data_IF_307574403106
#
_entry.id   IF_307574403106
#
_cell.length_a   1.000
_cell.length_b   1.000
_cell.length_c   1.000
_cell.angle_alpha   90.00
_cell.angle_beta   90.00
_cell.angle_gamma   90.00
#
_symmetry.space_group_name_H-M   'P 1'
#
loop_
_entity.id
_entity.type
_entity.pdbx_description
1 polymer ?
#
# COMPACT_ATOMS: atom_id res chain seq x y z
N UNK A 1 1.05 13.56 -11.98
CA UNK A 1 1.37 12.42 -10.90
C UNK A 1 1.01 11.37 -11.49
N UNK A 2 1.42 10.50 -11.29
CA UNK A 2 1.47 9.05 -11.89
C UNK A 2 1.75 8.12 -10.72
N UNK A 3 0.68 7.16 -10.84
CA UNK A 3 1.01 6.17 -9.86
C UNK A 3 0.82 4.76 -10.85
N UNK A 4 1.55 3.69 -9.74
CA UNK A 4 1.50 2.48 -11.32
C UNK A 4 2.26 1.35 -10.83
N UNK A 5 1.24 0.16 -11.14
CA UNK A 5 1.94 -1.25 -10.51
C UNK A 5 2.90 -1.37 -10.98
N UNK A 6 4.06 -2.00 -10.59
CA UNK A 6 5.52 -2.10 -10.94
C UNK A 6 6.11 -3.66 -11.23
N UNK A 7 6.33 -3.76 -11.89
CA UNK A 7 6.30 -5.49 -12.86
C UNK A 7 7.63 -6.06 -11.48
N UNK A 8 7.33 -7.33 -11.21
CA UNK A 8 8.38 -7.90 -10.63
C UNK A 8 10.09 -8.02 -10.66
N UNK A 9 9.98 -7.93 -12.33
CA UNK A 9 11.60 -7.58 -12.55
C UNK A 9 12.21 -6.50 -12.32
N UNK A 10 11.15 -5.33 -12.45
CA UNK A 10 11.95 -3.89 -11.77
C UNK A 10 12.14 -3.94 -10.64
N UNK A 11 11.47 -4.52 -9.57
CA UNK A 11 11.93 -4.81 -8.14
C UNK A 11 13.23 -4.17 -7.58
N UNK A 12 13.99 -4.87 -8.03
CA UNK A 12 15.51 -4.64 -7.82
C UNK A 12 15.72 -3.26 -8.20
N UNK A 13 15.31 -2.63 -9.11
CA UNK A 13 15.79 -1.57 -9.86
C UNK A 13 14.83 -0.33 -8.85
N UNK A 14 14.05 -0.54 -8.61
CA UNK A 14 13.41 0.64 -7.97
C UNK A 14 13.75 0.41 -6.26
N UNK A 15 14.20 -0.85 -5.74
CA UNK A 15 14.99 -0.76 -4.15
C UNK A 15 15.12 0.23 -3.60
N UNK A 16 16.18 1.01 -4.53
CA UNK A 16 16.73 2.18 -3.63
C UNK A 16 16.11 3.24 -3.60
N UNK A 17 14.80 3.25 -4.37
CA UNK A 17 14.13 4.53 -3.96
C UNK A 17 12.40 4.07 -3.29
N UNK A 18 12.11 2.76 -3.68
CA UNK A 18 11.07 2.88 -2.62
C UNK A 18 11.21 2.23 -1.04
N UNK A 19 12.39 1.39 -1.24
CA UNK A 19 12.47 0.98 0.05
C UNK A 19 12.78 1.59 1.45
N UNK A 20 13.17 2.64 1.50
CA UNK A 20 13.41 3.96 2.33
C UNK A 20 12.04 4.36 2.72
N UNK A 21 11.00 4.16 1.40
CA UNK A 21 10.07 5.03 1.62
C UNK A 21 8.83 3.73 2.07
N UNK A 22 8.77 2.97 1.94
CA UNK A 22 8.13 1.76 2.39
C UNK A 22 8.91 1.07 3.81
N UNK A 23 9.86 1.84 4.69
CA UNK A 23 10.58 1.44 5.86
C UNK A 23 10.06 2.38 6.69
N UNK A 24 9.25 3.54 6.51
CA UNK A 24 9.11 4.34 6.96
C UNK A 24 7.55 3.70 8.28
N UNK A 25 6.89 3.21 6.61
CA UNK A 25 5.67 2.35 7.26
C UNK A 25 5.65 1.32 8.26
N UNK A 26 6.76 0.98 7.67
CA UNK A 26 7.24 -0.78 8.89
C UNK A 26 7.71 -0.16 10.23
N UNK A 27 8.23 1.00 10.32
CA UNK A 27 8.61 1.81 11.87
C UNK A 27 7.25 1.60 12.73
N UNK A 28 6.26 2.00 11.73
CA UNK A 28 5.03 2.19 12.51
C UNK A 28 4.48 0.65 12.83
N UNK A 29 4.84 -0.41 12.65
CA UNK A 29 4.10 -1.68 12.89
C UNK A 29 5.08 -2.21 14.29
N UNK A 30 4.63 -3.20 14.76
CA UNK A 30 4.73 -3.52 16.17
C UNK A 30 6.21 -4.34 15.91
N UNK A 31 6.71 -5.02 14.78
CA UNK A 31 7.62 -5.86 14.77
C UNK A 31 7.12 -7.44 13.87
N UNK A 32 5.91 -7.30 13.45
CA UNK A 32 5.60 -8.45 12.82
C UNK A 32 5.98 -8.56 11.32
N UNK A 33 6.74 -7.62 10.76
CA UNK A 33 7.39 -7.81 9.11
C UNK A 33 8.59 -6.86 9.66
N UNK A 34 9.78 -6.86 8.42
CA UNK A 34 10.34 -6.13 8.00
C UNK A 34 11.01 -5.89 6.51
N UNK A 35 11.91 -5.08 6.13
CA UNK A 35 11.71 -5.12 5.01
C UNK A 35 12.03 -6.19 3.81
N UNK A 36 12.95 -6.81 4.46
CA UNK A 36 13.34 -8.20 3.57
C UNK A 36 12.15 -8.81 3.28
N UNK A 37 11.51 -9.39 4.35
CA UNK A 37 10.39 -9.74 4.04
C UNK A 37 9.11 -9.23 2.69
N UNK A 38 9.22 -8.16 3.18
CA UNK A 38 8.79 -7.05 2.13
C UNK A 38 9.10 -7.21 0.88
N UNK A 39 9.98 -7.22 0.18
CA UNK A 39 11.12 -7.69 -1.21
C UNK A 39 10.43 -8.52 -1.55
N UNK A 40 10.55 -9.86 -1.12
CA UNK A 40 10.93 -10.69 -1.26
C UNK A 40 8.98 -11.36 -1.38
N UNK A 41 8.46 -10.85 -1.09
CA UNK A 41 6.73 -11.03 -1.07
C UNK A 41 6.33 -10.35 -2.64
N UNK A 42 7.18 -9.19 -2.65
CA UNK A 42 6.81 -8.54 -3.99
C UNK A 42 7.68 -9.36 -4.75
N UNK A 43 8.79 -9.80 -5.24
CA UNK A 43 9.39 -10.58 -6.00
C UNK A 43 8.77 -11.99 -6.59
N UNK A 44 8.11 -12.75 -5.45
CA UNK A 44 7.09 -13.62 -5.56
C UNK A 44 5.91 -13.72 -6.08
N UNK A 45 5.60 -12.34 -6.07
CA UNK A 45 4.52 -11.75 -6.78
C UNK A 45 3.23 -12.16 -5.43
N UNK A 46 3.32 -12.17 -4.34
CA UNK A 46 2.25 -12.66 -3.73
C UNK A 46 1.96 -10.96 -2.81
N UNK A 47 2.63 -10.25 -3.41
CA UNK A 47 2.26 -8.71 -2.78
C UNK A 47 2.56 -7.52 -4.20
N UNK A 48 1.48 -6.54 -4.49
CA UNK A 48 2.22 -5.65 -5.80
C UNK A 48 2.74 -4.55 -5.14
N UNK A 49 3.92 -4.36 -5.93
CA UNK A 49 4.05 -2.80 -5.39
C UNK A 49 3.66 -1.65 -6.48
N UNK A 50 3.30 -0.90 -5.73
CA UNK A 50 2.54 0.57 -6.47
C UNK A 50 3.77 1.83 -6.51
N UNK A 51 3.93 2.63 -6.77
CA UNK A 51 5.06 3.67 -7.42
C UNK A 51 4.14 4.79 -7.86
N UNK A 52 4.45 5.73 -6.50
CA UNK A 52 3.40 6.97 -7.02
C UNK A 52 5.27 7.95 -7.71
N UNK A 53 4.52 8.47 -8.66
CA UNK A 53 5.83 9.49 -9.77
C UNK A 53 5.48 10.84 -9.21
N UNK A 54 6.45 11.59 -9.06
CA UNK A 54 5.79 13.30 -9.32
C UNK A 54 6.76 13.45 -10.37
N UNK A 55 5.63 13.74 -11.60
CA UNK A 55 6.43 14.19 -13.31
C UNK A 55 6.95 15.11 -13.37
N UNK A 56 6.69 16.38 -12.31
CA UNK A 56 7.38 17.68 -13.14
C UNK A 56 8.77 17.81 -12.07
N UNK A 57 8.66 17.14 -11.26
CA UNK A 57 9.94 16.60 -10.29
C UNK A 57 10.71 15.92 -10.56
N UNK A 58 10.46 14.45 -11.56
CA UNK A 58 10.35 13.39 -12.15
C UNK A 58 11.75 12.91 -10.94
N UNK A 59 10.62 12.42 -9.93
CA UNK A 59 10.81 11.28 -8.83
C UNK A 59 9.61 10.95 -8.36
N UNK A 60 10.30 9.86 -7.25
CA UNK A 60 9.19 8.68 -6.87
C UNK A 60 9.06 9.65 -5.66
N UNK A 61 7.50 10.01 -5.14
CA UNK A 61 7.37 10.44 -4.23
C UNK A 61 6.71 9.39 -3.00
N UNK A 62 6.40 8.05 -3.84
CA UNK A 62 5.51 7.61 -2.56
C UNK A 62 5.67 6.11 -3.22
N UNK A 63 5.44 5.27 -2.00
CA UNK A 63 5.31 3.73 -2.94
C UNK A 63 4.38 2.94 -1.74
N UNK A 64 3.31 2.20 -1.85
CA UNK A 64 2.37 1.45 -1.41
C UNK A 64 2.45 -0.37 -2.07
N UNK A 65 2.25 -0.82 -0.90
CA UNK A 65 1.85 -2.45 -0.80
C UNK A 65 0.53 -3.14 -0.87
N UNK A 66 0.03 -3.79 -1.98
CA UNK A 66 -1.58 -4.69 -1.67
C UNK A 66 -1.06 -6.26 -1.77
N UNK A 67 -2.34 -6.83 -1.32
CA UNK A 67 -2.21 -7.69 -1.48
C UNK A 67 -3.84 -8.38 -1.76
N UNK A 68 -4.04 -9.73 -2.86
CA UNK A 68 -5.12 -10.04 -2.91
C UNK A 68 -5.68 -11.08 -2.25
N UNK A 69 -6.41 -10.84 -1.70
CA UNK A 69 -7.03 -11.70 -0.34
C UNK A 69 -8.20 -12.36 -0.90
N UNK A 70 -8.56 -13.97 -1.18
CA UNK A 70 -9.39 -15.07 -1.61
C UNK A 70 -10.37 -15.03 -0.26
N UNK A 71 -11.76 -14.94 0.03
CA UNK A 71 -12.63 -15.13 0.41
C UNK A 71 -13.46 -15.95 0.05
N UNK A 72 -13.90 -17.20 0.46
CA UNK A 72 -15.18 -18.02 0.25
C UNK A 72 -16.29 -16.83 -1.17
N UNK A 73 -16.35 -16.15 -1.07
CA UNK A 73 -17.52 -15.31 -1.31
C UNK A 73 -17.51 -14.24 -1.82
N UNK A 74 -16.19 -14.15 -1.61
CA UNK A 74 -15.19 -12.37 -2.04
C UNK A 74 -14.24 -12.44 -2.11
N UNK A 75 -13.60 -11.48 -3.34
CA UNK A 75 -12.09 -11.35 -3.71
C UNK A 75 -11.89 -9.81 -2.93
N UNK A 76 -11.10 -9.61 -2.18
CA UNK A 76 -10.68 -8.09 -1.39
C UNK A 76 -9.13 -7.75 -1.88
N UNK A 77 -9.06 -6.47 -2.17
CA UNK A 77 -7.74 -5.80 -2.34
C UNK A 77 -6.85 -5.12 -0.98
N UNK A 78 -6.23 -5.94 -0.11
CA UNK A 78 -5.53 -5.16 1.03
C UNK A 78 -4.23 -4.13 0.79
N UNK A 79 -4.36 -3.02 1.47
CA UNK A 79 -3.35 -2.39 1.61
C UNK A 79 -2.61 -2.37 2.50
N UNK A 80 -1.39 -3.16 2.60
CA UNK A 80 -0.67 -3.20 3.56
C UNK A 80 0.27 -2.14 4.23
N UNK A 81 1.15 -1.43 3.46
CA UNK A 81 2.15 -0.20 3.75
C UNK A 81 1.93 0.53 2.84
N UNK A 82 2.04 1.87 3.31
CA UNK A 82 2.29 3.37 2.48
C UNK A 82 3.08 4.02 2.95
N UNK A 83 4.27 4.55 2.40
CA UNK A 83 5.37 5.40 2.49
C UNK A 83 5.31 6.45 1.41
N UNK A 84 5.21 7.58 2.29
CA UNK A 84 5.47 8.75 1.33
C UNK A 84 5.96 9.58 1.56
N UNK A 85 6.59 10.66 0.73
CA UNK A 85 7.52 11.77 1.23
C UNK A 85 6.29 12.61 1.91
N UNK A 86 7.18 13.46 2.97
CA UNK A 86 6.23 14.51 3.83
C UNK A 86 5.45 15.63 2.89
N UNK A 87 3.81 15.73 3.28
CA UNK A 87 3.48 16.97 2.90
C UNK A 87 3.14 16.62 1.20
N UNK A 88 2.94 15.58 1.13
CA UNK A 88 2.60 15.06 -0.38
C UNK A 88 0.96 14.51 -0.52
N UNK A 89 0.80 14.55 0.49
CA UNK A 89 -0.66 13.94 0.23
C UNK A 89 -2.01 14.44 -0.98
N UNK A 90 -1.89 15.57 -0.85
CA UNK A 90 -2.74 16.45 -1.38
C UNK A 90 -2.68 16.58 -2.81
N UNK A 91 -1.42 15.77 -2.88
CA UNK A 91 -0.92 15.32 -4.66
C UNK A 91 -1.33 14.52 -5.61
N UNK A 92 -1.03 13.71 -4.20
CA UNK A 92 -1.12 11.92 -5.26
C UNK A 92 -2.53 11.74 -4.62
N UNK A 93 -3.47 11.89 -3.48
CA UNK A 93 -4.66 11.18 -2.82
C UNK A 93 -5.65 11.12 -4.43
N UNK A 94 -5.72 11.92 -5.53
CA UNK A 94 -6.56 11.83 -6.58
C UNK A 94 -5.79 11.12 -7.31
N UNK A 95 -4.70 10.53 -7.55
CA UNK A 95 -4.18 9.98 -8.59
C UNK A 95 -4.61 8.45 -8.31
N UNK A 96 -4.43 7.91 -7.25
CA UNK A 96 -4.34 6.83 -6.86
C UNK A 96 -5.29 5.35 -7.28
N UNK A 97 -6.78 6.20 -7.17
CA UNK A 97 -7.73 5.16 -7.04
C UNK A 97 -8.09 5.14 -8.30
N UNK A 98 -7.75 5.21 -9.61
CA UNK A 98 -7.94 4.98 -10.91
C UNK A 98 -7.50 3.70 -11.52
N UNK A 99 -6.25 3.86 -10.99
CA UNK A 99 -5.09 2.99 -11.55
C UNK A 99 -5.53 1.53 -10.43
N UNK A 100 -5.76 1.42 -9.84
CA UNK A 100 -6.19 0.69 -8.32
C UNK A 100 -7.07 0.07 -8.73
N UNK A 101 -8.69 1.05 -8.95
CA UNK A 101 -9.67 -0.18 -9.09
C UNK A 101 -9.79 -0.44 -10.54
N UNK A 102 -8.77 -0.12 -11.49
CA UNK A 102 -9.07 -0.71 -12.99
C UNK A 102 -8.19 -1.88 -12.44
N UNK A 103 -7.24 -2.05 -11.77
CA UNK A 103 -6.59 -3.74 -11.51
C UNK A 103 -7.37 -4.47 -10.61
N UNK A 104 -8.54 -3.82 -9.94
CA UNK A 104 -9.65 -4.42 -9.10
C UNK A 104 -10.44 -5.39 -10.16
N UNK A 105 -10.68 -4.23 -11.36
CA UNK A 105 -11.85 -4.97 -12.14
C UNK A 105 -10.99 -5.83 -12.93
N UNK A 106 -9.94 -5.43 -13.24
CA UNK A 106 -9.56 -6.66 -14.53
C UNK A 106 -8.95 -8.57 -13.48
N UNK A 107 -9.08 -8.17 -11.98
CA UNK A 107 -8.86 -9.03 -11.40
C UNK A 107 -9.96 -9.89 -10.70
N UNK A 108 -11.60 -9.34 -10.59
CA UNK A 108 -12.41 -9.44 -10.19
C UNK A 108 -12.56 -9.16 -8.72
N UNK A 109 -12.40 -8.80 -8.03
CA UNK A 109 -11.74 -7.83 -6.97
C UNK A 109 -13.27 -7.16 -6.66
N UNK A 110 -13.70 -7.22 -5.58
CA UNK A 110 -14.78 -6.22 -4.92
C UNK A 110 -15.01 -5.33 -4.11
N UNK A 111 -13.88 -5.37 -3.24
CA UNK A 111 -13.96 -4.24 -2.34
C UNK A 111 -11.95 -4.72 -2.26
N UNK A 112 -11.83 -2.76 -1.35
CA UNK A 112 -10.33 -2.34 -1.47
C UNK A 112 -10.50 -2.46 0.13
N UNK A 113 -9.88 -3.14 0.95
CA UNK A 113 -9.50 -2.67 2.15
C UNK A 113 -8.27 -1.75 2.47
N UNK A 114 -8.14 -1.00 3.74
CA UNK A 114 -6.65 -0.74 4.29
C UNK A 114 -6.98 -0.54 5.41
N UNK A 115 -5.82 -0.24 6.18
CA UNK A 115 -5.99 0.21 7.67
C UNK A 115 -4.77 1.29 7.78
N UNK A 116 -5.03 2.13 8.18
CA UNK A 116 -4.56 3.35 8.29
C UNK A 116 -4.78 3.84 9.87
N UNK A 117 -3.89 5.33 9.91
CA UNK A 117 -4.39 6.45 11.18
C UNK A 117 -5.29 6.77 11.14
N UNK A 118 -6.17 7.40 11.45
CA UNK A 118 -7.61 8.21 11.72
C UNK A 118 -7.23 9.44 10.67
N UNK A 119 -6.35 10.14 10.83
CA UNK A 119 -6.07 10.92 9.50
C UNK A 119 -6.39 10.27 8.06
N UNK A 120 -5.88 9.49 7.98
CA UNK A 120 -6.24 8.75 6.33
C UNK A 120 -7.96 8.41 6.46
N UNK A 121 -8.46 8.23 7.41
CA UNK A 121 -9.95 7.86 7.09
C UNK A 121 -10.95 8.99 6.89
N UNK A 122 -10.53 9.96 7.41
CA UNK A 122 -10.94 11.29 7.07
C UNK A 122 -11.02 11.46 5.47
N UNK A 123 -9.38 11.34 4.69
CA UNK A 123 -9.09 11.03 3.22
C UNK A 123 -9.41 10.17 2.41
N UNK A 124 -10.02 9.23 2.77
CA UNK A 124 -10.82 8.04 1.99
C UNK A 124 -12.00 7.99 2.35
N UNK A 125 -12.70 8.58 3.40
CA UNK A 125 -13.90 8.88 3.36
C UNK A 125 -14.93 9.47 2.42
N UNK A 126 -14.30 10.29 1.89
CA UNK A 126 -13.94 11.27 0.31
C UNK A 126 -13.82 10.50 -0.32
N UNK A 127 -13.49 9.11 -0.57
CA UNK A 127 -13.46 8.30 -2.01
C UNK A 127 -14.52 6.97 -1.84
N UNK A 128 -15.63 7.10 -1.30
CA UNK A 128 -16.16 5.79 -1.00
C UNK A 128 -15.81 5.05 -0.04
N UNK A 129 -14.74 5.68 0.87
CA UNK A 129 -14.29 4.26 2.08
C UNK A 129 -15.27 4.51 3.31
N UNK A 130 -15.38 3.66 3.97
CA UNK A 130 -15.97 3.50 5.10
C UNK A 130 -15.45 2.81 6.51
N UNK A 131 -15.11 3.23 7.61
CA UNK A 131 -15.01 2.76 8.65
C UNK A 131 -15.58 1.00 9.06
N UNK A 132 -14.94 0.40 9.23
CA UNK A 132 -15.18 -1.27 8.65
C UNK A 132 -15.25 -2.24 9.95
N UNK A 133 -14.11 -1.70 11.06
CA UNK A 133 -13.68 -2.51 12.36
C UNK A 133 -12.92 -1.86 13.24
N UNK A 134 -12.26 -2.03 14.33
CA UNK A 134 -10.96 -1.38 14.88
C UNK A 134 -10.28 -3.29 15.18
N UNK A 135 -8.92 -3.15 14.93
CA UNK A 135 -8.33 -3.80 15.52
C UNK A 135 -7.43 -3.70 17.12
N UNK A 136 -7.43 -4.80 17.95
CA UNK A 136 -6.83 -4.45 19.08
C UNK A 136 -5.80 -5.44 19.40
N UNK A 137 -4.61 -4.79 19.84
CA UNK A 137 -3.87 -5.75 20.14
C UNK A 137 -3.36 -5.82 21.41
N UNK A 138 -2.49 -6.88 21.82
CA UNK A 138 -2.12 -7.23 23.18
C UNK A 138 -0.90 -8.03 23.01
N UNK A 139 0.12 -8.00 23.41
CA UNK A 139 1.30 -8.25 23.32
C UNK A 139 1.68 -9.29 24.71
N UNK A 140 2.38 -10.51 24.32
CA UNK A 140 1.65 -11.87 25.03
C UNK A 140 3.52 -11.84 25.80
N UNK A 141 3.56 -11.29 27.04
CA UNK A 141 4.88 -11.76 27.55
C UNK A 141 5.29 -13.73 27.66
N UNK A 142 6.69 -13.76 26.95
CA UNK A 142 7.01 -14.83 27.38
C UNK A 142 7.60 -15.06 28.81
N UNK A 143 7.18 -16.00 29.64
CA UNK A 143 8.05 -15.95 31.23
C UNK A 143 9.43 -16.88 30.88
#
# INVERSE_FOLDING_TARGET
MIVYKAEPQYIDVLWPYVGPLLNKAIKRTIGEINLENVKEWLKEQRQQLWVIVDEEEKEIIGAFTTEIYIYPNQKHLKGHLWGTKRNTLKKWMNAWSEPVEKFCKENNISHIETAGRDGWTRALQNKGYKKYYTVLVKELKND
#
